data_IF_537076738393
#
_entry.id   IF_537076738393
#
_cell.length_a   1.000
_cell.length_b   1.000
_cell.length_c   1.000
_cell.angle_alpha   90.00
_cell.angle_beta   90.00
_cell.angle_gamma   90.00
#
_symmetry.space_group_name_H-M   'P 1'
#
loop_
_entity.id
_entity.type
_entity.pdbx_description
1 polymer ?
#
# COMPACT_ATOMS: atom_id res chain seq x y z
N UNK A 1 5.92 -8.27 1.24
CA UNK A 1 4.20 -9.38 1.06
C UNK A 1 4.63 -10.44 0.15
N UNK A 2 3.64 -11.56 0.42
CA UNK A 2 4.01 -12.42 -0.71
C UNK A 2 2.56 -12.73 -0.84
N UNK A 3 2.10 -13.87 -2.05
CA UNK A 3 0.66 -14.17 -2.62
C UNK A 3 -0.44 -14.16 -1.42
N UNK A 4 -1.06 -13.50 -0.94
CA UNK A 4 -2.49 -13.49 -0.04
C UNK A 4 -2.22 -13.80 1.20
N UNK A 5 -0.41 -12.57 1.40
CA UNK A 5 0.10 -12.35 3.04
C UNK A 5 0.63 -11.33 3.21
N UNK A 6 0.36 -10.47 4.55
CA UNK A 6 0.76 -9.20 4.52
C UNK A 6 2.41 -9.92 5.74
N UNK A 7 3.03 -9.67 5.41
CA UNK A 7 4.35 -10.17 7.04
C UNK A 7 4.01 -9.08 8.19
N UNK A 8 3.93 -9.85 9.17
CA UNK A 8 4.15 -9.06 10.70
C UNK A 8 5.70 -9.47 11.28
N UNK A 9 5.91 -8.14 12.24
CA UNK A 9 7.12 -8.19 12.99
C UNK A 9 7.52 -9.60 14.06
N UNK A 10 6.36 -10.02 14.14
CA UNK A 10 6.18 -11.12 14.93
C UNK A 10 6.09 -12.70 14.95
N UNK A 11 6.47 -13.14 15.76
CA UNK A 11 6.47 -15.01 15.38
C UNK A 11 5.21 -15.59 14.82
N UNK A 12 4.39 -15.46 14.80
CA UNK A 12 3.25 -16.21 15.08
C UNK A 12 1.81 -15.75 14.14
N UNK A 13 1.76 -14.29 13.52
CA UNK A 13 0.84 -14.06 13.31
C UNK A 13 1.05 -12.72 11.80
N UNK A 14 0.97 -13.29 10.82
CA UNK A 14 0.84 -13.15 9.89
C UNK A 14 -0.23 -12.73 9.34
N UNK A 15 -0.24 -11.73 8.52
CA UNK A 15 -1.62 -11.00 8.06
C UNK A 15 -2.22 -11.76 6.96
N UNK A 16 -3.39 -12.99 7.02
CA UNK A 16 -3.80 -13.52 5.27
C UNK A 16 -4.83 -12.31 5.00
N UNK A 17 -4.96 -12.30 3.92
CA UNK A 17 -5.39 -11.55 2.98
C UNK A 17 -7.14 -12.01 2.99
N UNK A 18 -7.72 -12.89 3.58
CA UNK A 18 -8.83 -13.63 4.00
C UNK A 18 -9.61 -12.89 5.00
N UNK A 19 -8.24 -12.85 6.08
CA UNK A 19 -8.87 -11.91 7.61
C UNK A 19 -8.99 -10.56 7.16
N UNK A 20 -8.04 -10.19 6.54
CA UNK A 20 -7.99 -8.65 6.37
C UNK A 20 -9.29 -8.29 5.49
N UNK A 21 -9.67 -8.82 4.70
CA UNK A 21 -10.90 -8.52 4.22
C UNK A 21 -12.23 -9.30 5.26
N UNK A 22 -11.99 -10.05 6.01
CA UNK A 22 -13.22 -10.21 6.64
C UNK A 22 -13.25 -8.97 8.24
N UNK A 23 -12.15 -8.49 8.23
CA UNK A 23 -12.44 -7.47 9.15
C UNK A 23 -12.84 -5.97 8.34
N UNK A 24 -12.72 -5.72 7.01
CA UNK A 24 -13.17 -5.01 5.98
C UNK A 24 -14.80 -5.05 6.07
N UNK A 25 -15.01 -6.16 6.14
CA UNK A 25 -16.46 -6.68 6.14
C UNK A 25 -17.26 -6.27 6.95
N UNK A 26 -16.52 -6.84 8.58
CA UNK A 26 -17.01 -6.23 9.77
C UNK A 26 -17.18 -4.58 9.91
N UNK A 27 -16.21 -4.40 9.25
CA UNK A 27 -16.11 -2.56 9.38
C UNK A 27 -17.71 -2.10 8.74
N UNK A 28 -17.55 -2.43 7.39
CA UNK A 28 -18.61 -1.93 6.23
C UNK A 28 -20.02 -2.68 7.00
N UNK A 29 -20.53 -3.90 7.39
CA UNK A 29 -21.61 -3.69 8.31
C UNK A 29 -21.79 -2.87 9.43
N UNK A 30 -20.85 -2.90 10.16
CA UNK A 30 -21.02 -1.38 11.03
C UNK A 30 -21.49 -0.34 10.77
N UNK A 31 -21.20 -0.07 9.59
CA UNK A 31 -21.78 1.47 9.03
C UNK A 31 -21.19 2.50 10.17
N UNK A 32 -19.75 2.04 10.60
CA UNK A 32 -19.34 2.90 11.21
C UNK A 32 -18.23 4.21 10.23
N UNK A 33 -18.10 4.44 9.18
CA UNK A 33 -17.27 5.04 8.22
C UNK A 33 -18.11 5.39 6.89
N UNK A 34 -17.85 6.59 6.42
CA UNK A 34 -18.46 7.22 5.06
C UNK A 34 -18.14 6.24 3.66
N UNK A 35 -16.14 6.64 3.77
CA UNK A 35 -15.68 6.07 2.87
C UNK A 35 -14.18 5.94 3.29
N UNK A 36 -13.65 4.71 2.73
CA UNK A 36 -11.95 4.61 3.27
C UNK A 36 -11.16 4.13 2.12
N UNK A 37 -9.91 4.89 2.51
CA UNK A 37 -9.12 4.57 1.50
C UNK A 37 -8.29 3.64 2.02
N UNK A 38 -7.62 2.76 1.21
CA UNK A 38 -6.42 1.89 1.60
C UNK A 38 -5.03 1.69 0.72
N UNK A 39 -3.75 2.03 1.16
CA UNK A 39 -2.40 2.11 0.48
C UNK A 39 -1.66 1.01 1.01
N UNK A 40 -1.07 0.28 0.27
CA UNK A 40 -0.34 -1.20 0.50
C UNK A 40 0.57 -1.23 -0.63
N UNK A 41 1.89 -0.85 0.63
CA UNK A 41 3.56 -1.11 0.08
C UNK A 41 3.73 -2.69 0.52
N UNK A 42 4.00 -3.57 -0.58
CA UNK A 42 4.17 -5.28 -0.28
C UNK A 42 4.36 -5.72 -1.56
N UNK A 43 5.54 -6.05 -1.84
CA UNK A 43 5.47 -7.23 -2.89
C UNK A 43 4.13 -8.44 -2.83
N UNK A 44 3.67 -8.36 -4.10
CA UNK A 44 2.18 -9.29 -4.20
C UNK A 44 1.14 -8.56 -3.65
N UNK A 45 0.83 -6.97 -3.31
CA UNK A 45 -0.17 -6.18 -2.30
C UNK A 45 -1.37 -6.89 -3.14
N UNK A 46 -1.45 -6.33 -4.76
CA UNK A 46 -2.57 -6.59 -5.56
C UNK A 46 -3.69 -7.87 -5.00
N UNK A 47 -2.71 -9.31 -4.89
CA UNK A 47 -3.28 -10.60 -4.22
C UNK A 47 -4.51 -10.33 -2.95
N UNK A 48 -3.70 -9.26 -2.43
CA UNK A 48 -4.86 -8.94 -1.04
C UNK A 48 -5.77 -8.75 -1.38
N UNK A 49 -6.23 -8.21 -2.41
CA UNK A 49 -8.06 -7.47 -2.86
C UNK A 49 -8.73 -8.77 -3.92
N UNK A 50 -7.87 -8.96 -4.78
CA UNK A 50 -7.68 -9.44 -5.97
C UNK A 50 -8.72 -10.49 -6.25
N UNK A 51 -10.32 -10.17 -6.44
CA UNK A 51 -11.64 -11.22 -6.30
C UNK A 51 -11.84 -10.79 -4.85
N UNK A 52 -11.36 -10.47 -3.80
CA UNK A 52 -12.01 -10.52 -2.59
C UNK A 52 -12.26 -9.28 -1.92
N UNK A 53 -12.26 -8.01 -2.51
CA UNK A 53 -12.99 -7.02 -2.37
C UNK A 53 -13.72 -6.43 -3.06
N UNK A 54 -15.15 -6.50 -2.40
CA UNK A 54 -16.37 -5.84 -3.41
C UNK A 54 -16.35 -4.00 -3.52
N UNK A 55 -16.66 -3.76 -4.50
CA UNK A 55 -16.75 -2.31 -4.46
C UNK A 55 -18.12 -1.30 -4.03
N UNK A 56 -19.01 -2.36 -3.00
CA UNK A 56 -20.01 -1.78 -2.79
C UNK A 56 -19.44 -0.98 -1.22
N UNK A 57 -18.56 -1.51 -0.90
CA UNK A 57 -18.00 -1.05 0.42
C UNK A 57 -17.51 0.17 0.72
N UNK A 58 -17.86 0.78 -0.58
CA UNK A 58 -16.74 2.20 -0.19
C UNK A 58 -15.79 2.70 0.05
N UNK A 59 -14.59 1.45 -0.19
CA UNK A 59 -12.87 1.23 0.09
C UNK A 59 -12.62 1.25 -1.08
N UNK A 60 -11.65 2.09 -1.50
CA UNK A 60 -10.80 2.51 -2.29
C UNK A 60 -9.24 1.69 -2.07
N UNK A 61 -8.49 1.10 -2.48
CA UNK A 61 -7.36 0.27 -2.63
C UNK A 61 -6.73 0.28 -3.97
N UNK A 62 -5.40 1.09 -3.11
CA UNK A 62 -4.24 1.46 -4.19
C UNK A 62 -2.90 0.02 -3.80
N UNK A 63 -2.70 -0.71 -4.91
CA UNK A 63 -1.48 -1.23 -4.21
C UNK A 63 -0.04 -0.72 -4.74
N UNK A 64 1.04 -1.22 -4.24
CA UNK A 64 2.23 -1.06 -5.08
C UNK A 64 2.88 -1.80 -5.86
N UNK A 65 2.27 -3.24 -6.10
CA UNK A 65 2.47 -3.93 -7.15
C UNK A 65 1.19 -5.15 -7.86
N UNK A 66 0.67 -5.09 -8.32
CA UNK A 66 -0.25 -6.57 -9.15
C UNK A 66 -0.14 -7.70 -8.15
N UNK A 67 -0.45 -9.02 -8.39
CA UNK A 67 -1.08 -10.11 -7.49
C UNK A 67 0.14 -10.85 -7.26
N UNK A 68 1.30 -10.99 -8.73
CA UNK A 68 2.36 -11.55 -9.12
C UNK A 68 3.84 -11.07 -9.54
N UNK A 69 3.96 -9.69 -8.84
CA UNK A 69 5.44 -9.22 -8.79
C UNK A 69 5.50 -8.79 -7.41
N UNK A 70 6.80 -7.81 -7.41
CA UNK A 70 7.15 -7.73 -6.58
C UNK A 70 7.25 -5.85 -6.52
N UNK A 71 7.26 -5.39 -5.65
CA UNK A 71 7.16 -4.09 -4.81
C UNK A 71 8.89 -3.56 -4.88
N UNK A 72 9.57 -2.25 -5.03
CA UNK A 72 10.81 -1.77 -5.28
C UNK A 72 11.12 -0.87 -3.93
N UNK A 73 12.28 -1.29 -3.32
CA UNK A 73 12.64 0.07 -2.59
C UNK A 73 13.16 1.01 -3.18
N UNK A 74 13.40 2.41 -2.72
CA UNK A 74 14.29 3.27 -3.29
C UNK A 74 14.70 4.04 -2.42
N UNK A 75 15.85 5.21 -2.49
CA UNK A 75 16.88 5.65 -1.95
C UNK A 75 17.89 4.42 -1.44
N UNK A 76 18.35 3.68 -2.18
CA UNK A 76 19.18 2.36 -1.69
C UNK A 76 20.66 2.90 -2.42
N UNK A 77 21.83 1.98 -1.38
CA UNK A 77 23.16 2.26 -1.50
C UNK A 77 23.60 1.73 -2.85
N UNK A 78 24.13 2.72 -3.64
CA UNK A 78 24.86 2.00 -5.27
C UNK A 78 23.58 2.37 -5.91
N UNK A 79 22.81 2.90 -5.98
CA UNK A 79 21.10 3.54 -6.81
C UNK A 79 21.33 5.08 -6.79
N UNK A 80 20.78 5.28 -7.55
CA UNK A 80 20.78 6.94 -7.77
C UNK A 80 19.21 7.55 -7.74
N UNK A 81 18.60 8.48 -6.43
CA UNK A 81 19.74 8.97 -5.98
C UNK A 81 20.17 8.00 -4.82
N UNK A 82 21.63 7.99 -4.46
CA UNK A 82 21.41 7.51 -3.07
C UNK A 82 21.60 8.08 -1.68
N UNK A 83 21.23 7.55 -0.46
CA UNK A 83 21.21 7.78 0.87
C UNK A 83 22.58 8.34 1.15
N UNK A 84 22.78 9.23 2.57
CA UNK A 84 23.61 9.65 2.78
C UNK A 84 24.89 8.10 3.10
N UNK A 85 25.94 8.62 3.11
CA UNK A 85 26.99 6.92 2.68
C UNK A 85 26.77 6.65 4.38
N UNK A 86 26.52 7.02 5.19
CA UNK A 86 26.26 6.51 6.75
C UNK A 86 25.37 5.54 6.89
N UNK A 87 24.52 5.51 5.65
CA UNK A 87 23.13 4.76 5.65
C UNK A 87 23.68 3.31 4.82
N UNK A 88 23.47 2.45 5.27
CA UNK A 88 24.23 0.90 4.76
C UNK A 88 22.59 0.25 4.44
N UNK A 89 21.75 0.97 4.21
CA UNK A 89 20.10 0.35 3.80
C UNK A 89 19.65 1.43 2.99
N UNK A 90 18.56 0.83 2.17
CA UNK A 90 17.52 1.64 1.68
C UNK A 90 16.66 2.51 2.87
N UNK A 91 16.27 3.80 2.32
CA UNK A 91 15.92 4.44 3.14
C UNK A 91 14.25 4.79 3.07
N UNK A 92 13.97 4.18 1.67
CA UNK A 92 12.00 4.15 1.85
C UNK A 92 11.67 3.04 1.05
N UNK A 93 10.37 3.03 0.54
CA UNK A 93 9.47 1.86 -0.70
C UNK A 93 9.72 3.17 -2.08
N UNK A 94 9.78 2.54 -2.96
CA UNK A 94 9.38 3.45 -4.61
C UNK A 94 8.19 3.91 -4.14
N UNK A 95 7.00 3.23 -4.23
CA UNK A 95 5.12 3.48 -4.14
C UNK A 95 5.28 4.30 -3.12
N UNK A 96 5.35 3.86 -1.96
CA UNK A 96 5.50 4.58 -0.58
C UNK A 96 5.82 6.35 -0.78
N UNK A 97 7.16 6.46 -0.99
CA UNK A 97 7.63 7.57 -1.16
C UNK A 97 6.91 8.30 -2.47
N UNK A 98 6.63 7.75 -3.35
CA UNK A 98 5.91 8.05 -4.21
C UNK A 98 4.66 9.18 -3.99
N UNK A 99 4.12 8.55 -3.15
CA UNK A 99 2.33 9.42 -3.08
C UNK A 99 2.65 9.64 -1.77
N UNK A 100 3.72 9.81 -0.96
CA UNK A 100 3.86 10.65 0.54
C UNK A 100 4.57 12.13 -0.19
N UNK A 101 5.58 12.06 -1.13
CA UNK A 101 5.91 13.21 -1.66
C UNK A 101 5.22 14.09 -2.38
N UNK A 102 4.67 13.17 -3.41
CA UNK A 102 3.47 14.15 -4.30
C UNK A 102 2.39 14.59 -3.23
N UNK A 103 2.10 13.90 -2.24
CA UNK A 103 1.26 14.92 -1.22
C UNK A 103 1.84 16.09 -0.69
N UNK A 104 3.31 16.29 -0.08
CA UNK A 104 4.22 17.19 0.05
C UNK A 104 4.34 18.35 -0.70
N UNK A 105 4.25 17.90 -2.27
CA UNK A 105 4.32 18.78 -2.69
C UNK A 105 2.96 19.38 -3.21
N UNK A 106 1.59 18.88 -3.13
CA UNK A 106 0.98 19.73 -3.84
C UNK A 106 -0.39 20.09 -2.74
N UNK A 107 -1.19 20.99 -3.42
CA UNK A 107 -2.35 21.11 -2.30
C UNK A 107 -3.37 19.98 -2.52
N UNK A 108 -3.60 19.39 -1.51
CA UNK A 108 -4.69 17.97 -0.87
C UNK A 108 -6.20 18.19 -1.52
N UNK A 109 -6.22 19.61 -1.26
CA UNK A 109 -7.98 20.09 -1.53
C UNK A 109 -8.50 20.12 -2.93
N UNK A 110 -6.97 20.36 -4.12
CA UNK A 110 -7.21 20.35 -5.23
C UNK A 110 -6.80 18.79 -6.18
N UNK A 111 -6.24 18.37 -5.35
CA UNK A 111 -5.52 16.80 -5.82
C UNK A 111 -6.84 15.57 -5.58
N UNK A 112 -6.64 14.96 -6.46
CA UNK A 112 -7.69 13.66 -6.23
C UNK A 112 -7.08 12.64 -5.97
N UNK A 113 -7.88 11.44 -5.31
CA UNK A 113 -7.32 9.88 -4.89
C UNK A 113 -6.66 9.78 -6.43
N UNK A 114 -7.68 9.55 -7.73
CA UNK A 114 -7.78 9.13 -9.12
C UNK A 114 -6.52 9.97 -9.56
N UNK A 115 -6.08 11.30 -9.09
CA UNK A 115 -5.04 11.88 -10.11
C UNK A 115 -3.49 11.05 -9.57
N UNK A 116 -3.97 11.28 -8.09
CA UNK A 116 -2.34 10.54 -7.09
C UNK A 116 -2.31 9.09 -7.89
N UNK A 117 -2.95 8.52 -8.34
CA UNK A 117 -3.14 7.21 -8.04
C UNK A 117 -2.39 7.16 -10.17
N UNK A 118 -2.94 7.80 -10.90
CA UNK A 118 -2.12 8.26 -12.29
C UNK A 118 -0.94 8.67 -12.00
N UNK A 119 -0.37 9.29 -11.53
CA UNK A 119 1.22 9.97 -10.77
C UNK A 119 2.20 8.63 -10.64
N UNK A 120 1.29 8.08 -9.06
CA UNK A 120 2.24 6.69 -8.54
C UNK A 120 2.18 5.88 -9.24
#
# INVERSE_FOLDING_TARGET
>A
GSPGVLTMPGDDDDLYAKDFIKTLKTKHESGTYKSMAIYVEACEAGSIFEGLLPEEWNIYATTASNPSESSWATYCPGFDPPPPPEYGVCLGDLYSVAWMEDCDAHNLDAETLEQQYQVV
#
